data_IF_053952466507
#
_entry.id   IF_053952466507
#
_cell.length_a   1.000
_cell.length_b   1.000
_cell.length_c   1.000
_cell.angle_alpha   90.00
_cell.angle_beta   90.00
_cell.angle_gamma   90.00
#
_symmetry.space_group_name_H-M   'P 1'
#
loop_
_entity.id
_entity.type
_entity.pdbx_description
1 polymer ?
#
# COMPACT_ATOMS: atom_id res chain seq x y z
N UNK A 1 -13.04 6.86 -23.79
CA UNK A 1 -12.75 5.68 -23.19
C UNK A 1 -14.11 5.02 -22.03
N UNK A 2 -14.90 4.00 -22.76
CA UNK A 2 -15.91 3.38 -21.43
C UNK A 2 -15.36 2.83 -20.09
N UNK A 3 -16.03 3.52 -19.42
CA UNK A 3 -16.04 3.50 -17.51
C UNK A 3 -16.50 2.26 -17.07
N UNK A 4 -17.18 1.32 -18.11
CA UNK A 4 -17.87 -0.13 -17.54
C UNK A 4 -17.31 -1.07 -17.46
N UNK A 5 -17.63 -2.42 -17.65
CA UNK A 5 -17.08 -3.22 -17.90
C UNK A 5 -15.76 -3.81 -19.01
N UNK A 6 -15.72 -3.53 -20.07
CA UNK A 6 -15.11 -3.49 -20.74
C UNK A 6 -13.58 -3.18 -20.63
N UNK A 7 -13.16 -1.73 -20.13
CA UNK A 7 -12.00 -1.46 -19.44
C UNK A 7 -11.38 -2.52 -18.42
N UNK A 8 -12.34 -3.03 -17.75
CA UNK A 8 -11.68 -4.09 -16.69
C UNK A 8 -10.73 -4.99 -17.07
N UNK A 9 -10.79 -5.53 -18.27
CA UNK A 9 -10.15 -6.45 -18.66
C UNK A 9 -8.35 -6.27 -18.72
N UNK A 10 -8.21 -4.87 -18.85
CA UNK A 10 -6.97 -4.33 -19.25
C UNK A 10 -6.10 -4.38 -17.63
N UNK A 11 -6.74 -5.05 -16.72
CA UNK A 11 -6.05 -4.99 -15.38
C UNK A 11 -5.12 -5.59 -15.14
N UNK A 12 -4.95 -6.80 -16.03
CA UNK A 12 -3.93 -7.96 -15.80
C UNK A 12 -2.12 -7.28 -16.53
N UNK A 13 -1.79 -6.45 -15.93
CA UNK A 13 -0.47 -6.27 -16.18
C UNK A 13 0.36 -6.28 -14.81
N UNK A 14 1.51 -6.07 -15.21
CA UNK A 14 2.35 -5.81 -13.98
C UNK A 14 1.60 -5.39 -12.43
N UNK A 15 1.79 -5.76 -11.62
CA UNK A 15 0.79 -5.58 -10.21
C UNK A 15 1.44 -4.18 -9.61
N UNK A 16 1.05 -2.57 -9.35
CA UNK A 16 1.45 -1.81 -8.52
C UNK A 16 2.17 -1.80 -7.39
N UNK A 17 1.73 -2.69 -6.72
CA UNK A 17 1.52 -3.01 -4.98
C UNK A 17 2.32 -4.24 -5.14
N UNK A 18 3.82 -4.53 -4.39
CA UNK A 18 3.75 -6.15 -3.82
C UNK A 18 4.45 -6.12 -2.17
N UNK A 19 4.49 -7.02 -2.11
CA UNK A 19 4.59 -7.71 -0.60
C UNK A 19 5.68 -6.87 -0.13
N UNK A 20 5.53 -5.55 0.87
CA UNK A 20 6.50 -4.72 1.29
C UNK A 20 7.20 -5.92 2.27
N UNK A 21 8.87 -5.89 2.19
CA UNK A 21 9.89 -6.91 2.75
C UNK A 21 10.12 -6.20 4.27
N UNK A 22 9.64 -5.12 4.95
CA UNK A 22 9.78 -4.54 5.89
C UNK A 22 8.73 -4.74 6.81
N UNK A 23 7.21 -4.43 6.17
CA UNK A 23 5.73 -4.99 7.12
C UNK A 23 5.02 -6.11 6.74
N UNK A 24 5.62 -6.61 5.96
CA UNK A 24 4.58 -8.61 5.30
C UNK A 24 3.66 -7.63 4.58
N UNK A 25 3.10 -5.99 4.62
CA UNK A 25 1.71 -5.93 3.76
C UNK A 25 2.39 -6.12 2.04
N UNK A 26 0.98 -5.85 1.14
CA UNK A 26 1.07 -6.05 -0.34
C UNK A 26 0.74 -4.32 -0.17
N UNK A 27 1.80 -3.31 -0.23
CA UNK A 27 1.27 -2.52 -0.14
C UNK A 27 3.08 -1.69 -0.39
N UNK A 28 4.15 -2.57 -0.76
CA UNK A 28 5.08 -2.14 -1.55
C UNK A 28 4.93 -1.39 -3.38
N UNK A 29 4.93 -0.25 -3.40
CA UNK A 29 4.90 0.05 -5.19
C UNK A 29 6.08 -0.03 -6.19
N UNK A 30 5.55 -0.59 -6.64
CA UNK A 30 7.50 -0.79 -7.80
C UNK A 30 7.69 -0.03 -8.16
N UNK A 31 6.93 0.54 -9.11
CA UNK A 31 7.34 1.99 -9.62
C UNK A 31 7.71 3.21 -8.69
N UNK A 32 7.31 2.95 -8.09
CA UNK A 32 7.80 4.30 -7.01
C UNK A 32 8.77 3.84 -6.07
N UNK A 33 9.47 2.42 -5.67
CA UNK A 33 10.11 2.10 -4.35
C UNK A 33 10.05 2.50 -3.19
N UNK A 34 8.61 2.97 -2.73
CA UNK A 34 7.90 2.97 -1.61
C UNK A 34 6.81 1.85 -1.18
N UNK A 35 6.74 1.82 -0.11
CA UNK A 35 5.29 1.12 0.88
C UNK A 35 4.80 2.40 1.51
N UNK A 36 3.66 2.11 0.44
CA UNK A 36 2.22 3.40 1.09
C UNK A 36 1.32 2.68 2.21
N UNK A 37 1.83 1.56 3.20
CA UNK A 37 1.53 1.26 4.39
C UNK A 37 2.56 1.78 5.26
N UNK A 38 3.67 1.62 5.50
CA UNK A 38 4.82 1.78 6.55
C UNK A 38 5.89 2.55 6.58
N UNK A 39 5.96 3.20 4.84
CA UNK A 39 6.91 4.42 4.32
C UNK A 39 8.29 3.69 4.39
N UNK A 40 8.10 2.02 4.16
CA UNK A 40 9.70 1.34 3.85
C UNK A 40 9.76 1.94 2.29
N UNK A 41 11.19 2.05 2.08
CA UNK A 41 12.09 2.92 1.22
C UNK A 41 11.90 4.51 1.06
N UNK A 42 10.88 5.46 1.73
CA UNK A 42 10.90 6.78 1.68
C UNK A 42 11.30 7.61 3.18
N UNK A 43 11.19 6.35 4.06
CA UNK A 43 11.67 6.68 5.68
C UNK A 43 12.34 5.89 6.45
N UNK A 44 13.07 6.24 7.29
CA UNK A 44 13.81 4.89 8.34
C UNK A 44 12.29 4.66 9.35
N UNK A 45 11.59 5.52 9.63
CA UNK A 45 10.89 5.42 10.58
C UNK A 45 9.31 4.85 10.27
N UNK A 46 8.52 4.40 10.76
CA UNK A 46 7.53 4.10 10.76
C UNK A 46 6.51 4.84 9.94
N UNK A 47 5.68 4.74 9.17
CA UNK A 47 4.17 5.75 8.69
C UNK A 47 3.29 5.62 9.66
N UNK A 48 2.92 6.57 10.71
CA UNK A 48 1.85 6.85 11.67
C UNK A 48 1.47 8.17 11.54
N UNK A 49 0.25 8.86 11.60
CA UNK A 49 -0.80 9.37 11.23
C UNK A 49 -1.67 9.00 12.82
N UNK A 50 -1.80 10.46 13.40
CA UNK A 50 -2.82 10.55 14.50
C UNK A 50 -4.41 10.04 13.97
N UNK A 51 -4.43 10.62 12.80
CA UNK A 51 -5.69 10.20 12.36
C UNK A 51 -5.88 8.76 12.12
N UNK A 52 -5.28 7.82 11.93
CA UNK A 52 -5.37 6.68 10.99
C UNK A 52 -5.66 5.86 12.31
N UNK A 53 -7.03 4.97 11.98
CA UNK A 53 -7.02 4.03 13.00
C UNK A 53 -6.19 2.56 12.73
N UNK A 54 -5.63 2.48 11.36
CA UNK A 54 -5.16 0.97 11.04
C UNK A 54 -3.81 0.90 11.95
N UNK A 55 -3.17 1.51 12.76
CA UNK A 55 -2.31 1.48 13.47
C UNK A 55 -2.15 1.09 15.23
N UNK A 56 -3.53 1.62 15.46
CA UNK A 56 -4.29 1.81 16.83
C UNK A 56 -4.90 -0.05 16.86
N UNK A 57 -5.63 -0.10 15.85
CA UNK A 57 -6.47 -1.29 15.48
C UNK A 57 -5.28 -2.54 15.68
N UNK A 58 -4.24 -2.68 14.99
CA UNK A 58 -3.30 -3.37 15.15
C UNK A 58 -2.35 -3.23 16.42
N UNK A 59 -2.70 -2.86 17.16
CA UNK A 59 -2.18 -2.39 18.95
C UNK A 59 -3.35 -2.70 19.93
N UNK A 60 -4.34 -3.14 19.42
CA UNK A 60 -5.72 -2.98 20.19
C UNK A 60 -5.62 -1.72 21.00
N UNK A 61 -5.11 -0.47 20.65
CA UNK A 61 -5.36 0.30 20.92
C UNK A 61 -6.77 1.40 20.83
N UNK A 62 -7.88 0.80 19.88
CA UNK A 62 -8.87 1.18 19.57
C UNK A 62 -10.16 0.18 20.56
#
# INVERSE_FOLDING_TARGET
MGSGTEPKGRRNHTPTHIRCRRCGRRAYNVKKGYCAACGFGRSRRMRKYRWSHKWKKKRNLL
#
